data_IF_210930884038
#
_entry.id   IF_210930884038
#
_cell.length_a   1.000
_cell.length_b   1.000
_cell.length_c   1.000
_cell.angle_alpha   90.00
_cell.angle_beta   90.00
_cell.angle_gamma   90.00
#
_symmetry.space_group_name_H-M   'P 1'
#
loop_
_entity.id
_entity.type
_entity.pdbx_description
1 polymer ?
#
# COMPACT_ATOMS: atom_id res chain seq x y z
N UNK A 1 6.58 1.30 24.90
CA UNK A 1 7.26 2.12 24.11
C UNK A 1 8.22 1.12 23.30
N UNK A 2 8.88 0.95 23.90
CA UNK A 2 10.14 -0.27 23.78
C UNK A 2 9.85 -1.28 23.11
N UNK A 3 8.53 -1.52 23.45
CA UNK A 3 8.09 -3.29 22.61
C UNK A 3 7.07 -2.59 21.81
N UNK A 4 6.72 -1.98 21.39
CA UNK A 4 5.65 -1.70 20.22
C UNK A 4 7.08 -1.48 19.11
N UNK A 5 8.69 -0.31 19.30
CA UNK A 5 9.11 -0.43 18.48
C UNK A 5 10.32 -1.38 18.10
N UNK A 6 10.21 -2.19 19.03
CA UNK A 6 11.30 -3.64 18.53
C UNK A 6 9.64 -4.74 17.88
N UNK A 7 8.12 -4.65 18.01
CA UNK A 7 7.69 -5.27 17.16
C UNK A 7 7.78 -4.66 15.63
N UNK A 8 7.40 -3.46 15.50
CA UNK A 8 7.77 -2.78 14.27
C UNK A 8 8.94 -3.37 13.51
N UNK A 9 10.51 -3.27 14.42
CA UNK A 9 11.40 -3.45 13.99
C UNK A 9 11.89 -5.57 13.60
N UNK A 10 11.08 -5.83 14.77
CA UNK A 10 10.57 -7.51 13.98
C UNK A 10 9.70 -8.00 12.81
N UNK A 11 8.95 -6.66 12.57
CA UNK A 11 8.04 -7.35 11.02
C UNK A 11 8.98 -6.70 10.38
N UNK A 12 9.74 -5.52 10.00
CA UNK A 12 10.78 -5.26 9.35
C UNK A 12 11.83 -6.40 9.23
N UNK A 13 12.57 -7.25 10.48
CA UNK A 13 13.20 -7.82 10.57
C UNK A 13 12.89 -9.20 9.70
N UNK A 14 11.49 -9.75 9.10
CA UNK A 14 11.19 -10.59 8.63
C UNK A 14 11.20 -10.58 6.86
N UNK A 15 11.42 -9.36 6.42
CA UNK A 15 11.85 -8.62 5.53
C UNK A 15 13.15 -9.71 5.32
N UNK A 16 13.36 -10.94 4.50
CA UNK A 16 14.41 -11.83 4.42
C UNK A 16 15.35 -11.11 3.86
N UNK A 17 16.82 -10.59 4.27
CA UNK A 17 17.56 -10.60 3.63
C UNK A 17 18.03 -10.29 2.23
N UNK A 18 17.45 -11.73 1.77
CA UNK A 18 17.00 -11.62 -0.02
C UNK A 18 16.65 -10.81 -0.39
N UNK A 19 15.92 -9.70 -0.44
CA UNK A 19 15.22 -8.60 -0.73
C UNK A 19 16.70 -8.10 -1.37
N UNK A 20 17.46 -8.03 -0.38
CA UNK A 20 18.83 -7.12 -0.53
C UNK A 20 19.66 -8.05 -1.33
N UNK A 21 19.54 -9.37 -2.09
CA UNK A 21 20.40 -9.68 -2.36
C UNK A 21 20.37 -9.27 -4.22
N UNK A 22 21.71 -9.24 -4.86
CA UNK A 22 21.23 -8.47 -6.06
C UNK A 22 20.86 -10.16 -7.04
N UNK A 23 19.82 -9.76 -7.68
CA UNK A 23 19.29 -10.44 -9.02
C UNK A 23 19.57 -9.36 -10.01
N UNK A 24 19.00 -9.78 -10.96
CA UNK A 24 19.34 -9.19 -12.61
C UNK A 24 17.90 -8.56 -12.85
N UNK A 25 17.75 -7.20 -13.17
CA UNK A 25 16.48 -6.97 -13.97
C UNK A 25 15.54 -6.07 -13.01
N UNK A 26 14.19 -5.90 -13.44
CA UNK A 26 13.08 -5.01 -12.89
C UNK A 26 12.03 -5.92 -12.74
N UNK A 27 11.63 -6.18 -11.79
CA UNK A 27 10.63 -6.91 -11.40
C UNK A 27 8.81 -5.66 -11.60
N UNK A 28 8.06 -5.77 -12.83
CA UNK A 28 7.66 -5.60 -13.66
C UNK A 28 5.71 -6.24 -12.79
N UNK A 29 4.76 -5.49 -13.00
CA UNK A 29 4.16 -6.40 -12.34
C UNK A 29 3.32 -6.01 -10.45
N UNK A 30 4.06 -5.16 -9.77
CA UNK A 30 3.85 -5.05 -8.70
C UNK A 30 2.65 -3.82 -8.57
N UNK A 31 1.64 -4.45 -7.30
CA UNK A 31 1.51 -3.09 -6.85
C UNK A 31 1.70 -2.18 -6.34
N UNK A 32 1.22 -1.29 -6.28
CA UNK A 32 1.53 0.23 -5.44
C UNK A 32 1.83 -0.37 -4.11
N UNK A 33 1.00 -0.96 -3.38
CA UNK A 33 0.82 -2.01 -1.78
C UNK A 33 1.99 -2.54 -2.05
N UNK A 34 2.22 -3.33 -2.89
CA UNK A 34 3.47 -3.99 -3.23
C UNK A 34 5.04 -3.14 -3.00
N UNK A 35 5.10 -2.44 -3.82
CA UNK A 35 6.29 -1.65 -4.13
C UNK A 35 6.61 -0.97 -2.92
N UNK A 36 5.15 -0.28 -1.93
CA UNK A 36 5.54 0.10 -0.80
C UNK A 36 6.40 -0.84 0.35
N UNK A 37 6.29 -1.73 0.29
CA UNK A 37 6.20 -2.95 1.30
C UNK A 37 7.98 -3.11 0.45
N UNK A 38 8.10 -3.07 -0.78
CA UNK A 38 9.57 -3.16 -1.42
C UNK A 38 10.25 -1.24 -0.50
N UNK A 39 9.86 -0.52 -1.12
CA UNK A 39 10.41 0.80 -0.45
C UNK A 39 10.52 0.57 1.24
N UNK A 40 9.82 -0.33 1.82
CA UNK A 40 10.12 -0.28 3.19
C UNK A 40 9.32 0.98 3.67
N UNK A 41 8.07 1.06 3.12
CA UNK A 41 7.12 2.33 3.92
C UNK A 41 6.90 1.88 5.04
N UNK A 42 6.35 2.77 5.90
CA UNK A 42 5.90 2.70 7.51
C UNK A 42 4.62 1.36 6.57
N UNK A 43 4.29 1.07 8.20
CA UNK A 43 3.29 0.10 8.26
C UNK A 43 1.43 0.48 8.03
N UNK A 44 1.72 1.57 9.12
CA UNK A 44 0.19 2.36 8.78
C UNK A 44 -0.07 3.17 7.68
N UNK A 45 1.15 3.75 6.49
CA UNK A 45 1.23 3.78 5.53
C UNK A 45 0.37 2.64 4.50
N UNK A 46 1.21 1.50 4.51
CA UNK A 46 0.43 0.54 4.08
C UNK A 46 -0.66 0.37 4.06
N UNK A 47 -1.08 0.34 5.07
CA UNK A 47 -2.53 -0.06 5.85
C UNK A 47 -3.75 1.21 4.89
N UNK A 48 -3.14 2.35 5.15
CA UNK A 48 -3.99 3.50 4.15
C UNK A 48 -3.96 3.15 3.07
N UNK A 49 -3.02 2.52 2.32
CA UNK A 49 -2.76 2.71 1.05
C UNK A 49 -3.87 1.31 0.52
N UNK A 50 -3.96 0.05 1.25
CA UNK A 50 -4.71 -0.65 1.20
C UNK A 50 -5.97 -0.26 1.50
N UNK A 51 -6.76 0.15 2.39
CA UNK A 51 -7.71 0.61 2.61
C UNK A 51 -8.64 1.72 1.12
N UNK A 52 -7.25 2.81 0.84
CA UNK A 52 -7.95 3.28 -0.27
C UNK A 52 -8.55 2.55 -1.64
N UNK A 53 -7.53 1.44 -1.79
CA UNK A 53 -7.78 0.86 -2.61
C UNK A 53 -9.01 -0.29 -2.75
N UNK A 54 -9.23 -0.53 -1.43
CA UNK A 54 -10.80 -1.77 -1.20
C UNK A 54 -12.06 -0.55 -0.94
N UNK A 55 -11.72 0.82 -1.23
CA UNK A 55 -12.61 1.62 -0.89
C UNK A 55 -13.07 1.79 -2.71
N UNK A 56 -12.04 2.11 -3.36
CA UNK A 56 -11.83 2.50 -4.52
C UNK A 56 -12.35 1.34 -5.52
N UNK A 57 -12.23 -0.31 -5.29
CA UNK A 57 -13.20 -1.05 -5.74
C UNK A 57 -14.31 -1.54 -5.37
N UNK A 58 -14.85 -0.47 -4.65
CA UNK A 58 -16.48 -0.48 -3.84
C UNK A 58 -16.52 -2.02 -3.35
N UNK A 59 -15.07 -2.29 -2.68
CA UNK A 59 -15.43 -3.73 -1.84
C UNK A 59 -15.75 -3.64 -0.03
N UNK A 60 -15.35 -2.29 0.40
CA UNK A 60 -16.11 -2.03 1.44
C UNK A 60 -16.69 0.00 1.53
N UNK A 61 -17.05 0.21 2.83
CA UNK A 61 -17.33 1.75 2.77
C UNK A 61 -16.82 1.53 4.16
N UNK A 62 -16.89 3.38 4.20
CA UNK A 62 -16.22 3.35 6.09
C UNK A 62 -17.78 3.95 6.40
N UNK A 63 -17.83 3.09 7.96
CA UNK A 63 -18.80 3.65 8.80
C UNK A 63 -18.64 4.85 9.91
N UNK A 64 -17.22 4.21 10.45
CA UNK A 64 -16.49 5.52 11.03
C UNK A 64 -15.24 5.31 11.24
N UNK A 65 -14.45 6.65 11.33
CA UNK A 65 -13.20 6.72 10.99
C UNK A 65 -12.62 6.66 12.36
N UNK A 66 -12.76 6.32 13.55
CA UNK A 66 -12.23 6.43 14.76
C UNK A 66 -12.55 6.30 16.14
N UNK A 67 -12.83 5.06 16.33
CA UNK A 67 -12.04 3.67 15.47
C UNK A 67 -12.78 3.69 14.65
N UNK A 68 -11.47 2.97 13.14
CA UNK A 68 -11.79 2.49 11.92
C UNK A 68 -12.64 1.71 12.31
N UNK A 69 -14.09 1.41 11.48
CA UNK A 69 -15.25 0.21 11.28
C UNK A 69 -15.40 0.88 9.62
N UNK A 70 -15.22 -0.73 9.01
CA UNK A 70 -16.04 -0.75 7.63
C UNK A 70 -16.91 -1.95 7.66
N UNK A 71 -18.26 -1.28 6.30
CA UNK A 71 -19.11 -2.23 6.17
C UNK A 71 -18.62 -2.54 4.77
N UNK A 72 -18.18 -3.90 4.63
CA UNK A 72 -17.81 -4.97 3.65
C UNK A 72 -18.72 -4.81 2.70
N UNK A 73 -18.66 -5.23 1.79
CA UNK A 73 -19.96 -5.12 0.41
C UNK A 73 -20.08 -6.54 0.54
N UNK A 74 -21.12 -7.16 0.01
CA UNK A 74 -21.66 -8.66 -0.28
C UNK A 74 -22.90 -8.53 -1.21
N UNK A 75 -22.14 -9.46 -2.08
CA UNK A 75 -21.04 -10.03 -2.83
C UNK A 75 -19.72 -9.04 -2.80
N UNK A 76 -18.86 -9.77 -2.49
CA UNK A 76 -17.59 -9.03 -3.38
C UNK A 76 -17.18 -8.72 -4.42
N UNK A 77 -16.61 -7.40 -4.89
CA UNK A 77 -16.60 -7.64 -6.24
C UNK A 77 -15.24 -8.53 -6.52
N UNK A 78 -15.44 -8.66 -8.09
CA UNK A 78 -13.92 -9.52 -8.24
C UNK A 78 -12.51 -8.60 -8.38
N UNK A 79 -11.61 -9.14 -8.75
CA UNK A 79 -10.32 -8.23 -8.89
C UNK A 79 -9.46 -7.86 -7.59
N UNK A 80 -10.18 -8.75 -6.55
CA UNK A 80 -9.39 -8.17 -5.29
C UNK A 80 -8.17 -8.82 -5.27
N UNK A 81 -7.05 -8.11 -4.45
CA UNK A 81 -5.35 -9.13 -4.29
C UNK A 81 -6.24 -10.15 -3.00
N UNK A 82 -5.03 -11.12 -2.84
CA UNK A 82 -5.08 -11.89 -1.76
C UNK A 82 -4.99 -11.04 -0.20
N UNK A 83 -3.95 -9.91 -0.63
CA UNK A 83 -3.51 -8.83 0.85
C UNK A 83 -5.02 -7.84 0.97
N UNK A 84 -5.89 -7.72 0.36
CA UNK A 84 -7.52 -6.67 -0.04
C UNK A 84 -8.30 -7.65 0.75
N UNK A 85 -8.45 -9.27 0.24
CA UNK A 85 -9.71 -10.29 0.53
C UNK A 85 -8.74 -10.34 2.70
N UNK A 86 -7.62 -10.33 2.98
CA UNK A 86 -7.65 -10.63 4.17
C UNK A 86 -7.46 -9.44 5.10
N UNK A 87 -7.65 -8.49 4.80
CA UNK A 87 -7.70 -7.03 4.92
C UNK A 87 -9.38 -6.74 5.71
N UNK A 88 -9.99 -7.21 4.55
CA UNK A 88 -11.78 -7.13 4.92
C UNK A 88 -11.88 -7.99 5.42
N UNK A 89 -11.25 -9.01 5.46
CA UNK A 89 -11.56 -10.28 6.47
C UNK A 89 -11.36 -9.86 8.09
N UNK A 90 -10.12 -8.92 7.94
CA UNK A 90 -9.56 -8.44 9.62
C UNK A 90 -10.74 -7.27 10.03
N UNK A 91 -11.06 -6.79 9.56
CA UNK A 91 -12.43 -5.81 9.84
C UNK A 91 -13.56 -6.34 10.12
N UNK A 92 -14.15 -7.27 9.47
CA UNK A 92 -15.05 -7.98 9.35
C UNK A 92 -14.99 -8.88 11.18
N UNK A 93 -14.12 -8.77 11.68
CA UNK A 93 -13.83 -9.10 13.34
C UNK A 93 -14.35 -8.12 14.45
N UNK A 94 -14.92 -8.06 15.37
CA UNK A 94 -15.32 -7.41 15.94
C UNK A 94 -14.48 -7.46 17.31
N UNK A 95 -13.80 -8.10 17.62
CA UNK A 95 -12.66 -7.98 18.77
C UNK A 95 -11.56 -7.47 18.25
N UNK A 96 -11.39 -6.84 18.93
CA UNK A 96 -9.63 -5.45 18.36
C UNK A 96 -8.30 -6.36 18.70
N UNK A 97 -8.81 -7.19 19.46
CA UNK A 97 -7.22 -7.80 19.55
C UNK A 97 -7.15 -8.99 18.57
N UNK A 98 -8.37 -9.62 18.05
CA UNK A 98 -8.52 -10.61 16.73
C UNK A 98 -8.25 -9.84 15.47
N UNK A 99 -9.04 -8.88 15.35
CA UNK A 99 -8.43 -7.86 14.41
C UNK A 99 -6.70 -7.56 14.06
N UNK A 100 -6.34 -7.29 15.08
CA UNK A 100 -4.95 -7.07 15.46
C UNK A 100 -4.40 -8.27 14.34
N UNK A 101 -4.65 -9.36 15.41
CA UNK A 101 -3.52 -10.79 14.74
C UNK A 101 -4.24 -10.99 13.27
N UNK A 102 -5.05 -10.80 12.92
CA UNK A 102 -5.54 -10.98 11.63
C UNK A 102 -4.46 -9.64 10.70
N UNK A 103 -4.54 -8.97 10.92
CA UNK A 103 -3.77 -7.92 10.73
C UNK A 103 -2.13 -7.92 10.52
N UNK A 104 -1.75 -8.23 11.39
CA UNK A 104 -0.29 -8.94 11.51
C UNK A 104 -0.24 -9.71 10.97
N UNK A 105 -0.99 -11.45 10.34
CA UNK A 105 -0.93 -12.12 9.30
C UNK A 105 -0.48 -12.07 7.87
N UNK A 106 -1.88 -10.71 7.76
CA UNK A 106 -1.87 -10.47 6.47
C UNK A 106 -0.54 -9.83 5.99
N UNK A 107 0.27 -8.88 7.12
CA UNK A 107 1.35 -7.97 6.88
C UNK A 107 2.67 -8.93 6.29
N UNK A 108 2.38 -9.82 7.62
CA UNK A 108 3.81 -11.65 7.10
C UNK A 108 3.28 -11.77 6.05
N UNK A 109 2.38 -12.23 5.64
CA UNK A 109 1.99 -12.78 4.54
C UNK A 109 2.24 -12.09 3.18
N UNK A 110 2.16 -10.67 3.34
CA UNK A 110 2.02 -10.13 1.66
C UNK A 110 4.09 -9.33 1.73
N UNK A 111 4.68 -9.36 3.30
CA UNK A 111 6.09 -9.33 2.85
C UNK A 111 6.36 -10.24 2.51
N UNK A 112 5.90 -11.66 2.82
CA UNK A 112 6.51 -12.97 2.14
C UNK A 112 6.53 -13.16 0.38
N UNK A 113 5.41 -12.84 -0.07
CA UNK A 113 4.73 -12.82 -1.44
C UNK A 113 5.72 -11.59 -2.21
N UNK A 114 6.07 -10.13 -1.32
CA UNK A 114 7.15 -9.31 -2.19
C UNK A 114 8.20 -9.96 -2.37
N UNK A 115 8.67 -10.55 -1.04
CA UNK A 115 10.20 -11.43 -1.05
C UNK A 115 10.43 -12.20 -2.40
N UNK A 116 9.01 -13.46 -2.30
CA UNK A 116 8.80 -14.44 -3.16
C UNK A 116 9.05 -13.73 -4.57
N UNK A 117 8.44 -12.94 -4.65
CA UNK A 117 8.37 -12.34 -6.39
C UNK A 117 9.67 -11.10 -6.95
N UNK A 118 10.45 -11.06 -5.88
CA UNK A 118 11.71 -10.14 -5.72
C UNK A 118 12.45 -11.15 -6.41
N UNK A 119 12.70 -12.46 -6.11
CA UNK A 119 13.35 -13.54 -6.27
C UNK A 119 14.30 -13.53 -8.04
N UNK A 120 15.22 -13.26 -8.17
CA UNK A 120 16.17 -13.08 -9.24
C UNK A 120 15.89 -11.55 -10.05
N UNK A 121 15.51 -10.98 -9.17
CA UNK A 121 15.39 -9.59 -9.86
C UNK A 121 16.37 -8.58 -9.11
N UNK A 122 16.41 -7.68 -9.65
CA UNK A 122 17.51 -6.58 -9.01
C UNK A 122 16.38 -5.99 -7.96
N UNK A 123 16.58 -5.40 -6.48
CA UNK A 123 16.35 -4.67 -5.35
C UNK A 123 16.27 -3.17 -5.98
N UNK A 124 17.72 -2.92 -6.66
CA UNK A 124 18.04 -1.26 -6.95
C UNK A 124 17.00 -0.86 -8.39
N UNK A 125 17.35 -1.76 -9.32
CA UNK A 125 16.36 -1.44 -10.40
C UNK A 125 15.16 -1.40 -10.36
N UNK A 126 14.81 -2.17 -9.79
CA UNK A 126 12.76 -2.25 -9.21
C UNK A 126 12.94 -1.32 -8.52
N UNK A 127 13.55 -0.72 -7.60
CA UNK A 127 13.08 0.55 -6.54
C UNK A 127 12.72 1.85 -7.73
N UNK A 128 14.22 1.94 -8.52
CA UNK A 128 14.13 3.21 -9.44
C UNK A 128 13.45 3.18 -10.39
N UNK A 129 12.13 1.86 -10.97
CA UNK A 129 11.59 1.87 -11.94
C UNK A 129 9.99 2.17 -11.31
N UNK A 130 9.78 1.88 -9.92
CA UNK A 130 8.56 2.19 -9.43
C UNK A 130 8.43 3.97 -8.73
N UNK A 131 9.69 3.84 -8.46
CA UNK A 131 9.91 5.43 -7.97
C UNK A 131 9.73 6.40 -9.69
N UNK A 132 10.06 6.35 -10.45
CA UNK A 132 9.83 6.77 -12.01
C UNK A 132 8.45 6.52 -11.76
N UNK A 133 7.66 5.32 -11.52
CA UNK A 133 5.74 5.02 -11.99
C UNK A 133 5.51 6.36 -10.80
N UNK A 134 5.90 6.42 -9.56
CA UNK A 134 5.28 7.76 -8.85
C UNK A 134 5.78 9.26 -9.45
N UNK A 135 6.67 9.39 -9.95
CA UNK A 135 6.61 10.69 -10.32
C UNK A 135 6.00 10.67 -11.67
N UNK A 136 6.08 9.77 -12.48
CA UNK A 136 4.83 10.11 -13.77
C UNK A 136 3.30 10.27 -13.16
N UNK A 137 3.21 9.34 -12.48
CA UNK A 137 1.81 9.57 -12.05
C UNK A 137 1.44 11.16 -11.02
N UNK A 138 2.58 11.44 -10.58
CA UNK A 138 2.65 13.43 -10.22
C UNK A 138 2.36 13.94 -11.13
N UNK A 139 3.20 13.51 -12.15
CA UNK A 139 3.26 14.81 -13.61
C UNK A 139 1.57 14.58 -14.31
N UNK A 140 1.01 13.62 -14.30
CA UNK A 140 -0.29 13.59 -14.63
C UNK A 140 -0.92 14.19 -14.23
N UNK A 141 -0.50 14.21 -12.96
CA UNK A 141 -2.00 14.91 -11.94
C UNK A 141 -1.46 16.98 -12.15
N UNK A 142 0.16 16.87 -12.32
CA UNK A 142 0.30 18.27 -11.99
C UNK A 142 -0.29 19.26 -13.45
N UNK A 143 -0.17 18.75 -14.40
CA UNK A 143 0.09 18.67 -15.98
C UNK A 143 -1.70 19.12 -16.45
N UNK A 144 -2.27 18.85 -15.43
CA UNK A 144 -3.99 18.76 -16.09
C UNK A 144 -4.33 20.17 -15.20
N UNK A 145 -5.26 21.18 -16.51
CA UNK A 145 -5.52 21.96 -16.85
C UNK A 145 -6.57 23.13 -15.91
N UNK A 146 -7.19 21.96 -15.37
CA UNK A 146 -8.30 22.45 -14.62
C UNK A 146 -8.57 21.78 -13.39
N UNK A 147 -9.13 22.28 -12.49
CA UNK A 147 -9.27 21.84 -10.74
C UNK A 147 -10.06 20.63 -10.81
N UNK A 148 -10.91 20.18 -12.01
CA UNK A 148 -11.96 18.97 -11.91
C UNK A 148 -10.77 17.68 -12.63
N UNK A 149 -10.17 17.92 -13.39
CA UNK A 149 -9.15 17.16 -14.45
C UNK A 149 -7.65 16.72 -13.28
N UNK A 150 -7.71 17.76 -12.84
CA UNK A 150 -6.50 17.45 -11.95
C UNK A 150 -7.08 16.50 -10.59
N UNK A 151 -7.92 16.75 -9.96
CA UNK A 151 -8.96 15.89 -9.13
C UNK A 151 -8.54 14.59 -9.52
N UNK A 152 -9.42 14.72 -10.77
CA UNK A 152 -9.83 12.90 -11.43
C UNK A 152 -8.56 12.50 -12.15
N UNK A 153 -7.43 13.30 -12.11
CA UNK A 153 -5.95 12.55 -12.47
C UNK A 153 -5.15 12.21 -11.07
N UNK A 154 -5.56 13.12 -10.27
CA UNK A 154 -5.17 12.59 -8.33
C UNK A 154 -5.61 10.95 -8.08
N UNK A 155 -6.87 10.90 -8.38
CA UNK A 155 -7.84 9.53 -7.79
C UNK A 155 -7.65 8.80 -8.77
N UNK A 156 -7.12 8.58 -9.94
CA UNK A 156 -7.18 7.80 -11.02
C UNK A 156 -5.22 7.23 -10.64
N UNK A 157 -4.48 8.16 -10.03
CA UNK A 157 -3.34 8.06 -9.58
C UNK A 157 -2.95 7.35 -8.58
N UNK A 158 -3.71 8.21 -7.41
CA UNK A 158 -3.98 7.86 -6.50
C UNK A 158 -2.94 6.96 -5.31
N UNK A 159 -3.23 5.81 -5.67
CA UNK A 159 -1.83 4.12 -5.08
C UNK A 159 -1.10 4.77 -5.35
N UNK A 160 -0.13 5.12 -6.64
CA UNK A 160 0.93 5.40 -6.88
C UNK A 160 1.69 6.49 -6.68
N UNK A 161 1.12 7.63 -6.04
CA UNK A 161 1.36 8.94 -5.61
C UNK A 161 1.50 8.87 -4.22
N UNK A 162 0.62 8.20 -3.45
CA UNK A 162 0.97 8.08 -2.24
C UNK A 162 2.23 6.50 -1.54
N UNK A 163 3.43 5.97 -2.61
CA UNK A 163 4.59 6.18 -2.19
C UNK A 163 5.33 7.07 -1.96
N UNK A 164 5.44 8.36 -2.49
CA UNK A 164 6.06 9.60 -2.07
C UNK A 164 6.17 9.74 -0.61
N UNK A 165 7.41 9.90 -0.08
CA UNK A 165 7.33 10.05 1.44
C UNK A 165 6.81 11.07 1.86
N UNK A 166 7.07 12.06 0.83
CA UNK A 166 6.42 13.76 0.42
C UNK A 166 5.18 13.81 0.53
N UNK A 167 4.40 12.81 0.18
CA UNK A 167 2.67 12.85 0.02
C UNK A 167 2.40 13.92 -0.10
N UNK A 168 1.85 13.90 1.65
CA UNK A 168 0.93 15.07 2.34
C UNK A 168 1.62 16.78 1.99
N UNK A 169 2.91 16.97 1.80
CA UNK A 169 3.29 18.42 1.69
C UNK A 169 3.57 18.42 0.01
N UNK A 170 3.46 17.12 -0.76
CA UNK A 170 3.27 17.81 -2.52
C UNK A 170 1.64 17.62 -2.91
N UNK A 171 0.84 16.81 -1.97
CA UNK A 171 -0.71 17.16 -2.67
C UNK A 171 -1.47 18.54 -2.17
N UNK A 172 -0.77 18.79 -0.94
CA UNK A 172 -0.96 20.55 -0.40
C UNK A 172 -0.61 21.52 -1.43
N UNK A 173 0.60 21.55 -2.12
CA UNK A 173 1.52 22.41 -3.48
C UNK A 173 0.89 22.03 -4.23
N UNK A 174 -0.13 20.88 -4.78
CA UNK A 174 -0.65 20.79 -5.98
C UNK A 174 -2.11 21.03 -6.50
N UNK A 175 -2.78 21.13 -5.11
CA UNK A 175 -3.89 21.87 -4.98
C UNK A 175 -3.68 23.15 -4.20
N UNK A 176 -2.82 23.87 -4.15
CA UNK A 176 -3.43 25.40 -3.77
C UNK A 176 -3.55 25.79 -4.76
#
# INVERSE_FOLDING_TARGET
IITAVSNNRRKMKYLPPRISIEGHGIKRGLTAVEAAILMEQPLDKVMTMILFGVIKKNAAEVITRDPLELQVTSPLPEGLHEYELNFLKAFKEDDAKARRNLLQEMTVKLIRSVSEKMKGFSRRETLAYYQSIMEKAWQQVEAADTPEVKSQKFDEALEWTMLDKDYDDRTRRVFQ
#
